data_IF_194289815319
#
_entry.id   IF_194289815319
#
_cell.length_a   1.000
_cell.length_b   1.000
_cell.length_c   1.000
_cell.angle_alpha   90.00
_cell.angle_beta   90.00
_cell.angle_gamma   90.00
#
_symmetry.space_group_name_H-M   'P 1'
#
loop_
_entity.id
_entity.type
_entity.pdbx_description
1 polymer ?
#
# COMPACT_ATOMS: atom_id res chain seq x y z
N UNK A 1 -59.48 1.79 -23.75
CA UNK A 1 -58.86 1.22 -23.28
C UNK A 1 -57.10 0.89 -24.09
N UNK A 2 -56.63 2.24 -23.77
CA UNK A 2 -54.94 2.23 -24.59
C UNK A 2 -54.22 2.33 -23.20
N UNK A 3 -53.57 1.47 -23.40
CA UNK A 3 -52.24 1.33 -22.20
C UNK A 3 -51.15 2.25 -23.32
N UNK A 4 -50.92 3.22 -21.83
CA UNK A 4 -49.40 3.91 -22.26
C UNK A 4 -48.51 3.60 -21.61
N UNK A 5 -47.65 2.49 -22.20
CA UNK A 5 -46.45 2.41 -21.57
C UNK A 5 -45.46 3.18 -20.96
N UNK A 6 -45.12 3.18 -19.46
CA UNK A 6 -43.85 4.01 -19.10
C UNK A 6 -42.79 3.44 -19.40
N UNK A 7 -42.09 4.41 -20.20
CA UNK A 7 -40.18 4.51 -20.63
C UNK A 7 -39.99 4.88 -19.32
N UNK A 8 -39.38 3.30 -18.57
CA UNK A 8 -38.11 3.40 -17.13
C UNK A 8 -37.07 4.16 -17.77
N UNK A 9 -37.00 5.29 -16.95
CA UNK A 9 -35.84 6.33 -16.63
C UNK A 9 -34.67 5.31 -16.35
N UNK A 10 -33.58 5.61 -16.89
CA UNK A 10 -32.18 4.65 -16.38
C UNK A 10 -32.17 5.44 -14.87
N UNK A 11 -31.47 4.56 -14.38
CA UNK A 11 -31.16 5.14 -13.11
C UNK A 11 -30.15 6.01 -13.38
N UNK A 12 -30.11 7.54 -12.05
CA UNK A 12 -28.35 8.36 -12.66
C UNK A 12 -27.31 7.67 -12.65
N UNK A 13 -26.59 7.83 -13.14
CA UNK A 13 -24.98 7.26 -12.92
C UNK A 13 -24.66 8.22 -11.83
N UNK A 14 -23.81 7.14 -11.18
CA UNK A 14 -23.41 7.82 -9.71
C UNK A 14 -21.80 8.81 -10.33
N UNK A 15 -21.94 10.09 -9.10
CA UNK A 15 -20.80 10.94 -9.03
C UNK A 15 -19.57 10.14 -9.59
N UNK A 16 -18.95 11.15 -10.42
CA UNK A 16 -17.37 10.51 -10.34
C UNK A 16 -16.58 9.87 -9.46
N UNK A 17 -16.70 10.93 -8.51
CA UNK A 17 -15.77 10.69 -6.65
C UNK A 17 -16.28 9.46 -5.99
N UNK A 18 -17.95 8.93 -6.33
CA UNK A 18 -18.01 7.64 -5.50
C UNK A 18 -17.76 6.33 -6.52
N UNK A 19 -17.39 6.44 -7.84
CA UNK A 19 -17.22 5.67 -8.70
C UNK A 19 -15.66 5.30 -8.56
N UNK A 20 -14.79 6.71 -8.50
CA UNK A 20 -13.33 6.68 -7.81
C UNK A 20 -13.12 5.75 -6.40
N UNK A 21 -14.25 5.98 -5.49
CA UNK A 21 -14.22 5.43 -3.98
C UNK A 21 -14.79 4.18 -4.07
N UNK A 22 -15.46 3.57 -4.98
CA UNK A 22 -15.62 2.38 -5.30
C UNK A 22 -14.76 1.81 -5.89
N UNK A 23 -13.84 2.27 -7.13
CA UNK A 23 -12.98 1.84 -7.62
C UNK A 23 -11.49 1.41 -6.43
N UNK A 24 -11.37 2.59 -6.11
CA UNK A 24 -10.20 2.21 -4.43
C UNK A 24 -10.98 1.48 -3.47
N UNK A 25 -12.03 1.30 -3.24
CA UNK A 25 -12.16 0.31 -2.65
C UNK A 25 -12.15 -0.99 -2.53
N UNK A 26 -12.10 -1.44 -4.32
CA UNK A 26 -11.54 -2.55 -4.88
C UNK A 26 -10.30 -2.73 -5.40
N UNK A 27 -9.43 -1.59 -5.52
CA UNK A 27 -8.42 -1.63 -5.69
C UNK A 27 -7.50 -2.16 -3.96
N UNK A 28 -8.70 -1.75 -2.96
CA UNK A 28 -7.58 -1.26 -1.59
C UNK A 28 -7.68 -3.27 -0.76
N UNK A 29 -8.76 -4.41 -1.55
CA UNK A 29 -8.92 -5.52 -0.92
C UNK A 29 -7.72 -6.70 -1.48
N UNK A 30 -6.79 -6.55 -0.92
CA UNK A 30 -5.58 -7.75 -1.61
C UNK A 30 -6.42 -9.17 -1.76
N UNK A 31 -6.70 -9.70 -2.68
CA UNK A 31 -7.27 -11.50 -2.90
C UNK A 31 -6.04 -12.69 -2.82
N UNK A 32 -5.53 -12.22 -4.28
CA UNK A 32 -4.39 -13.03 -4.29
C UNK A 32 -2.70 -12.21 -4.36
N UNK A 33 -1.67 -12.47 -4.03
CA UNK A 33 -0.76 -11.68 -4.39
C UNK A 33 0.34 -12.71 -5.74
N UNK A 34 0.69 -12.30 -6.73
CA UNK A 34 1.85 -13.71 -6.96
C UNK A 34 2.95 -12.94 -7.51
N UNK A 35 3.90 -13.73 -7.11
CA UNK A 35 5.35 -12.95 -6.97
C UNK A 35 5.69 -12.25 -8.34
N UNK A 36 5.56 -12.49 -9.54
CA UNK A 36 6.22 -11.94 -10.56
C UNK A 36 5.13 -11.72 -11.75
N UNK A 37 4.89 -10.77 -12.97
CA UNK A 37 4.68 -11.26 -13.80
C UNK A 37 4.95 -12.15 -14.68
N UNK A 38 6.33 -11.79 -14.54
CA UNK A 38 7.14 -13.05 -15.51
C UNK A 38 7.20 -14.13 -14.76
N UNK A 39 7.25 -15.26 -15.85
CA UNK A 39 8.24 -16.24 -14.64
C UNK A 39 9.55 -16.30 -14.30
N UNK A 40 9.85 -16.55 -13.44
CA UNK A 40 11.14 -16.20 -12.52
C UNK A 40 11.78 -17.41 -12.65
N UNK A 41 13.38 -17.38 -12.39
CA UNK A 41 13.97 -18.17 -12.73
C UNK A 41 15.53 -18.06 -11.74
N UNK A 42 15.87 -18.97 -11.01
CA UNK A 42 16.89 -19.17 -10.01
C UNK A 42 18.19 -19.28 -10.57
N UNK A 43 19.55 -17.66 -10.32
CA UNK A 43 20.53 -18.21 -11.07
C UNK A 43 21.34 -17.92 -9.62
N UNK A 44 22.57 -18.75 -9.43
CA UNK A 44 23.87 -18.73 -8.70
C UNK A 44 24.97 -17.92 -8.97
N UNK A 45 23.97 -16.30 -8.54
CA UNK A 45 24.41 -15.60 -8.72
C UNK A 45 24.47 -14.43 -6.99
N UNK A 46 25.37 -13.78 -6.64
CA UNK A 46 24.71 -13.21 -5.59
C UNK A 46 23.84 -12.27 -5.95
N UNK A 47 23.00 -12.61 -4.79
CA UNK A 47 21.56 -11.16 -4.88
C UNK A 47 21.84 -9.96 -4.44
N UNK A 48 21.66 -8.94 -5.27
CA UNK A 48 21.44 -7.09 -5.22
C UNK A 48 20.88 -6.65 -4.19
N UNK A 49 19.79 -7.68 -3.63
CA UNK A 49 18.93 -7.40 -2.84
C UNK A 49 19.30 -7.62 -1.54
N UNK A 50 19.88 -9.15 -0.90
CA UNK A 50 20.02 -9.25 0.21
C UNK A 50 22.00 -10.24 0.27
N UNK A 51 22.44 -9.12 1.43
CA UNK A 51 23.52 -9.75 1.55
C UNK A 51 23.73 -10.87 1.81
N UNK A 52 24.82 -11.52 1.64
CA UNK A 52 24.95 -12.84 1.68
C UNK A 52 24.18 -13.56 1.00
N UNK A 53 23.35 -13.60 0.17
CA UNK A 53 22.13 -14.53 -0.52
C UNK A 53 23.17 -15.03 -1.71
N UNK A 54 23.56 -16.45 -1.85
CA UNK A 54 24.36 -16.82 -2.77
C UNK A 54 23.78 -17.02 -4.03
N UNK A 55 22.24 -16.59 -4.36
CA UNK A 55 21.44 -16.80 -5.71
C UNK A 55 20.62 -15.46 -6.16
N UNK A 56 20.46 -15.68 -7.25
CA UNK A 56 19.32 -14.39 -7.12
C UNK A 56 18.17 -14.92 -8.02
N UNK A 57 16.61 -13.80 -7.73
CA UNK A 57 15.72 -14.56 -8.68
C UNK A 57 15.28 -13.47 -9.80
N UNK A 58 15.62 -13.93 -11.30
CA UNK A 58 15.41 -13.38 -11.97
C UNK A 58 14.12 -13.25 -12.95
N UNK A 59 13.49 -12.18 -13.29
CA UNK A 59 12.66 -12.58 -14.56
C UNK A 59 12.86 -13.29 -15.86
N UNK A 60 12.47 -13.59 -16.27
CA UNK A 60 12.79 -14.55 -17.79
C UNK A 60 11.88 -13.06 -18.69
N UNK A 61 12.01 -12.92 -20.01
CA UNK A 61 11.45 -12.57 -20.55
C UNK A 61 9.55 -13.13 -20.91
N UNK A 62 9.01 -14.11 -20.74
CA UNK A 62 8.17 -14.56 -20.56
C UNK A 62 7.35 -14.59 -19.80
N UNK A 63 6.12 -14.19 -19.95
CA UNK A 63 4.90 -13.80 -19.34
C UNK A 63 3.97 -15.09 -18.44
N UNK A 64 4.26 -15.36 -17.33
CA UNK A 64 3.36 -16.17 -16.42
C UNK A 64 2.56 -16.78 -17.37
N UNK A 65 1.65 -17.98 -17.00
CA UNK A 65 0.44 -18.21 -17.69
C UNK A 65 -0.34 -17.83 -16.29
N UNK A 66 -0.07 -17.69 -14.69
CA UNK A 66 -1.00 -17.19 -13.90
C UNK A 66 -1.16 -15.69 -13.95
N UNK A 67 -0.40 -14.77 -14.66
CA UNK A 67 -0.55 -13.24 -15.02
C UNK A 67 -1.68 -13.44 -16.19
N UNK A 68 -1.54 -14.12 -17.48
CA UNK A 68 -2.25 -14.17 -18.49
C UNK A 68 -3.80 -15.17 -18.23
N UNK A 69 -3.17 -15.71 -17.47
CA UNK A 69 -5.18 -16.12 -17.04
C UNK A 69 -5.86 -15.05 -15.80
N UNK A 70 -5.55 -14.04 -15.18
CA UNK A 70 -5.97 -13.28 -14.60
C UNK A 70 -6.20 -12.13 -15.21
N UNK A 71 -5.75 -11.86 -17.08
CA UNK A 71 -5.93 -10.77 -17.93
C UNK A 71 -5.66 -9.94 -17.61
N UNK A 72 -4.37 -9.93 -17.14
CA UNK A 72 -3.01 -8.88 -16.95
C UNK A 72 -3.11 -7.57 -17.77
N UNK A 73 -3.89 -7.94 -18.98
CA UNK A 73 -3.72 -6.72 -20.36
C UNK A 73 -4.83 -5.84 -19.92
N UNK A 74 -6.07 -6.21 -18.98
CA UNK A 74 -6.88 -5.22 -18.89
C UNK A 74 -6.73 -4.86 -17.21
N UNK A 75 -5.58 -5.01 -16.47
CA UNK A 75 -5.26 -4.74 -14.95
C UNK A 75 -4.97 -3.33 -14.88
N UNK A 76 -5.18 -2.81 -14.07
CA UNK A 76 -4.86 -1.69 -13.64
C UNK A 76 -3.18 -1.67 -12.81
N UNK A 77 -2.57 -0.58 -13.67
CA UNK A 77 -1.11 -0.88 -13.24
C UNK A 77 -1.36 0.76 -12.44
N UNK A 78 -0.28 -0.04 -10.67
CA UNK A 78 -0.20 0.91 -9.78
C UNK A 78 1.66 1.34 -9.26
N UNK A 79 1.87 2.03 -9.01
CA UNK A 79 3.41 2.01 -8.08
C UNK A 79 2.97 0.75 -7.29
N UNK A 80 4.35 -0.17 -6.91
CA UNK A 80 4.65 -0.78 -5.56
C UNK A 80 5.25 -0.19 -4.74
N UNK A 81 4.34 0.25 -3.56
CA UNK A 81 5.11 1.08 -2.33
C UNK A 81 5.88 0.12 -1.32
N UNK A 82 7.09 0.44 -1.35
CA UNK A 82 7.59 -0.20 -0.33
C UNK A 82 7.52 0.44 0.94
N UNK A 83 6.53 -0.29 1.76
CA UNK A 83 6.59 0.09 3.10
C UNK A 83 5.96 -1.49 3.86
N UNK A 84 5.69 -1.17 5.04
CA UNK A 84 4.93 -2.67 5.87
C UNK A 84 3.57 -2.67 5.55
N UNK A 85 2.92 -3.59 5.25
CA UNK A 85 1.53 -4.11 4.66
C UNK A 85 0.59 -3.33 6.10
N UNK A 86 -0.54 -3.00 6.21
CA UNK A 86 -1.50 -2.56 6.99
C UNK A 86 -2.47 -3.36 6.74
N UNK A 87 -3.77 -3.06 7.47
CA UNK A 87 -5.60 -3.10 7.03
C UNK A 87 -5.98 -2.68 7.87
N UNK A 88 -7.02 -2.15 7.79
CA UNK A 88 -8.69 -1.33 8.39
C UNK A 88 -9.15 -1.71 8.53
N UNK A 89 -10.13 -2.47 9.58
CA UNK A 89 -11.25 -3.29 9.96
C UNK A 89 -11.59 -3.25 11.40
N UNK A 90 -12.93 -3.51 11.76
CA UNK A 90 -13.48 -3.12 13.21
C UNK A 90 -12.54 -3.95 14.07
N UNK A 91 -12.30 -3.22 15.74
CA UNK A 91 -12.00 -3.64 16.27
C UNK A 91 -12.68 -3.34 17.84
N UNK A 92 -13.47 -3.92 18.37
CA UNK A 92 -13.85 -3.42 19.57
C UNK A 92 -15.23 -2.38 19.31
N UNK A 93 -15.90 -2.89 18.25
CA UNK A 93 -16.88 -2.44 17.45
C UNK A 93 -16.15 -0.28 17.18
N UNK A 94 -14.79 -0.70 17.02
CA UNK A 94 -14.80 0.51 16.14
C UNK A 94 -13.58 0.55 15.13
N UNK A 95 -13.41 1.37 14.15
CA UNK A 95 -12.35 0.94 13.10
C UNK A 95 -11.12 1.39 13.80
N UNK A 96 -9.80 0.52 13.62
CA UNK A 96 -9.00 0.30 13.76
C UNK A 96 -7.96 -0.05 12.89
N UNK A 97 -6.79 0.37 13.08
CA UNK A 97 -5.43 -0.36 12.46
C UNK A 97 -4.74 -1.35 12.71
N UNK A 98 -4.96 -2.25 11.82
CA UNK A 98 -4.12 -3.75 11.99
C UNK A 98 -2.89 -4.28 10.94
N UNK A 99 -1.51 -4.21 11.85
CA UNK A 99 -0.66 -4.78 11.25
C UNK A 99 -0.19 -6.22 10.68
N UNK A 100 0.21 -6.33 9.22
CA UNK A 100 0.55 -7.52 8.94
C UNK A 100 1.10 -8.87 9.72
N UNK A 101 0.67 -9.72 10.40
CA UNK A 101 1.68 -10.64 10.89
C UNK A 101 1.28 -11.79 10.04
N UNK A 102 1.60 -12.72 9.65
CA UNK A 102 2.72 -13.82 8.80
C UNK A 102 2.83 -14.72 9.75
N UNK A 103 2.23 -16.17 9.88
CA UNK A 103 2.67 -17.58 10.50
C UNK A 103 2.88 -18.19 9.56
N UNK A 104 4.27 -19.30 9.87
CA UNK A 104 4.65 -19.73 9.13
C UNK A 104 5.18 -21.19 10.18
N UNK A 105 3.89 -22.59 9.94
CA UNK A 105 3.74 -23.92 10.54
C UNK A 105 4.72 -24.29 10.44
N UNK A 106 6.02 -24.37 11.16
CA UNK A 106 7.01 -25.38 10.61
C UNK A 106 7.90 -25.52 12.14
N UNK A 107 8.24 -26.98 12.67
CA UNK A 107 8.44 -27.26 14.12
C UNK A 107 8.64 -27.01 14.75
N UNK A 108 8.22 -27.78 16.18
CA UNK A 108 8.42 -27.65 17.61
C UNK A 108 7.97 -25.97 18.10
N UNK A 109 7.45 -24.93 17.37
CA UNK A 109 7.21 -23.93 18.12
C UNK A 109 5.70 -23.85 17.72
N UNK A 110 5.31 -24.69 17.16
CA UNK A 110 3.98 -24.71 16.75
C UNK A 110 2.65 -24.92 17.79
N UNK A 111 2.52 -25.02 19.19
CA UNK A 111 1.72 -24.60 20.24
C UNK A 111 1.38 -23.49 20.56
N UNK A 112 2.09 -22.25 20.12
CA UNK A 112 1.70 -21.11 20.75
C UNK A 112 0.58 -20.74 20.06
N UNK A 113 -0.74 -20.60 21.19
CA UNK A 113 -2.04 -19.98 20.06
C UNK A 113 -2.06 -18.71 19.70
N UNK A 114 -2.34 -18.49 18.29
CA UNK A 114 -2.76 -17.19 17.98
C UNK A 114 -2.63 -16.19 18.98
N UNK A 115 -1.96 -15.17 19.02
CA UNK A 115 -2.58 -13.92 19.97
C UNK A 115 -4.13 -14.01 19.55
N UNK A 116 -4.71 -13.35 20.57
CA UNK A 116 -6.48 -13.67 21.14
C UNK A 116 -7.11 -12.97 19.73
N UNK A 117 -5.99 -11.63 19.14
CA UNK A 117 -6.55 -10.92 18.14
C UNK A 117 -6.17 -11.22 16.55
N UNK A 118 -5.90 -12.44 16.71
CA UNK A 118 -4.88 -12.53 15.38
C UNK A 118 -6.02 -12.98 14.47
N UNK A 119 -6.48 -12.63 13.43
CA UNK A 119 -7.06 -12.81 12.21
C UNK A 119 -6.64 -13.14 11.21
N UNK A 120 -6.70 -14.41 10.30
CA UNK A 120 -6.68 -14.06 8.76
C UNK A 120 -6.79 -13.51 8.21
N UNK A 121 -5.45 -13.27 6.81
CA UNK A 121 -5.93 -12.35 5.53
C UNK A 121 -7.92 -13.04 5.02
N UNK A 122 -8.03 -12.38 4.21
CA UNK A 122 -9.43 -12.60 3.57
C UNK A 122 -8.58 -13.73 2.36
N UNK A 123 -9.83 -14.29 2.32
CA UNK A 123 -9.92 -15.50 0.84
C UNK A 123 -8.62 -16.54 0.75
N UNK A 124 -7.95 -16.24 2.01
CA UNK A 124 -7.25 -17.77 2.62
C UNK A 124 -7.83 -18.92 1.79
N UNK A 125 -6.99 -20.26 1.43
CA UNK A 125 -7.05 -21.45 1.15
C UNK A 125 -8.07 -21.86 2.42
N UNK A 126 -9.03 -22.65 2.83
CA UNK A 126 -9.30 -23.31 3.56
C UNK A 126 -9.90 -24.86 3.65
N UNK A 127 -8.91 -25.27 4.91
CA UNK A 127 -9.04 -27.17 4.64
C UNK A 127 -9.99 -27.34 6.20
N UNK A 128 -11.19 -27.78 5.96
CA UNK A 128 -11.78 -28.11 7.47
C UNK A 128 -11.78 -26.42 8.04
N UNK A 129 -12.16 -25.70 7.56
CA UNK A 129 -12.65 -24.05 8.67
C UNK A 129 -11.09 -23.73 9.21
N UNK A 130 -10.12 -24.43 8.78
CA UNK A 130 -8.73 -23.69 9.12
C UNK A 130 -7.90 -23.08 8.00
N UNK A 131 -6.83 -22.05 7.64
CA UNK A 131 -6.32 -21.12 6.58
C UNK A 131 -5.40 -22.02 6.70
N UNK A 132 -4.69 -22.71 5.59
CA UNK A 132 -3.82 -23.18 4.44
C UNK A 132 -2.55 -22.47 4.52
N UNK A 133 -1.47 -23.27 4.60
CA UNK A 133 -0.57 -21.75 4.50
C UNK A 133 -0.41 -21.78 2.82
N UNK A 134 0.39 -20.82 2.23
CA UNK A 134 0.76 -20.41 0.89
C UNK A 134 1.82 -21.55 0.44
N UNK A 135 1.90 -21.00 -0.85
CA UNK A 135 3.03 -22.32 -1.07
C UNK A 135 4.60 -21.70 -0.88
N UNK A 136 4.91 -21.01 -0.01
CA UNK A 136 6.53 -20.39 0.94
C UNK A 136 5.31 -20.88 2.27
N UNK A 137 4.95 -21.88 2.62
CA UNK A 137 4.20 -21.98 3.98
C UNK A 137 4.05 -20.96 4.87
N UNK A 138 3.75 -19.45 4.24
CA UNK A 138 2.79 -18.68 4.92
C UNK A 138 1.38 -18.62 5.36
N UNK A 139 1.00 -18.37 6.26
CA UNK A 139 -0.36 -18.38 6.64
C UNK A 139 -0.34 -16.79 6.61
N UNK A 140 -0.66 -16.15 5.80
CA UNK A 140 -1.00 -14.51 6.41
C UNK A 140 -2.09 -13.84 6.84
N UNK A 141 -2.07 -13.27 7.91
CA UNK A 141 -2.94 -12.43 8.73
C UNK A 141 -2.39 -11.05 9.43
N UNK A 142 -3.30 -10.91 10.03
CA UNK A 142 -3.24 -9.07 10.87
C UNK A 142 -3.35 -9.55 12.56
N UNK A 143 -2.86 -8.39 13.46
CA UNK A 143 -3.23 -7.79 14.90
C UNK A 143 -3.85 -6.80 14.56
N UNK A 144 -4.61 -6.38 15.27
CA UNK A 144 -4.84 -4.57 16.19
C UNK A 144 -3.26 -4.00 16.41
N UNK A 145 -3.65 -2.86 16.02
CA UNK A 145 -2.89 -1.95 16.22
C UNK A 145 -2.64 -1.35 17.39
N UNK A 146 -2.29 -1.45 18.71
CA UNK A 146 -2.74 -1.08 20.07
C UNK A 146 -2.02 0.46 20.69
N UNK A 147 -1.86 0.92 21.38
CA UNK A 147 -1.58 2.08 21.49
C UNK A 147 -0.16 1.65 22.33
N UNK A 148 -0.16 0.87 22.49
CA UNK A 148 1.31 0.68 23.87
C UNK A 148 1.95 -0.46 23.39
N UNK A 149 1.80 -1.16 22.24
CA UNK A 149 2.74 -1.99 21.76
C UNK A 149 3.65 -1.64 21.14
N UNK A 150 4.64 -1.80 21.98
CA UNK A 150 6.37 -1.71 21.55
C UNK A 150 6.75 -2.15 20.02
N UNK A 151 5.99 -3.05 19.87
CA UNK A 151 6.32 -3.79 18.36
C UNK A 151 5.73 -2.99 17.20
N UNK A 152 4.40 -2.46 17.11
CA UNK A 152 4.14 -1.68 16.49
C UNK A 152 3.89 0.01 16.44
N UNK A 153 4.83 0.42 17.28
CA UNK A 153 4.78 2.19 17.89
C UNK A 153 4.96 3.13 16.47
N UNK A 154 5.29 2.38 15.49
CA UNK A 154 5.36 3.32 14.19
C UNK A 154 3.81 3.02 13.65
N UNK A 155 3.18 2.32 13.66
CA UNK A 155 2.34 2.01 13.15
C UNK A 155 1.04 2.81 14.26
N UNK A 156 1.32 3.06 15.23
CA UNK A 156 0.63 4.01 15.92
C UNK A 156 0.51 5.49 16.38
N UNK A 157 1.92 5.84 15.44
CA UNK A 157 2.21 6.45 14.98
C UNK A 157 1.48 7.75 13.91
N UNK A 158 0.68 6.72 13.38
CA UNK A 158 0.02 7.65 12.14
C UNK A 158 -1.63 7.53 11.93
N UNK A 159 -1.72 7.14 13.76
CA UNK A 159 -3.35 6.97 13.81
C UNK A 159 -4.08 7.85 15.15
N UNK A 160 -4.69 8.13 15.04
CA UNK A 160 -5.38 8.75 16.57
C UNK A 160 -6.78 8.18 16.94
N UNK A 161 -6.80 7.31 17.57
CA UNK A 161 -7.97 6.61 18.10
C UNK A 161 -8.81 7.12 18.75
N UNK A 162 -8.68 8.35 19.33
CA UNK A 162 -9.10 9.43 20.09
C UNK A 162 -10.13 10.01 19.39
N UNK A 163 -9.76 10.53 18.14
CA UNK A 163 -10.59 11.22 17.05
C UNK A 163 -10.70 10.11 15.92
N UNK A 164 -10.80 8.96 15.25
CA UNK A 164 -10.91 8.12 14.50
C UNK A 164 -10.49 8.53 13.77
N UNK A 165 -9.03 8.97 13.39
CA UNK A 165 -8.04 9.33 11.83
C UNK A 165 -6.94 8.95 11.89
N UNK A 166 -6.55 9.19 10.54
CA UNK A 166 -5.72 8.45 10.21
C UNK A 166 -4.52 9.66 9.33
N UNK A 167 -3.25 9.49 9.29
CA UNK A 167 -2.54 10.36 8.58
C UNK A 167 -2.15 9.46 7.22
N UNK A 168 -2.59 10.32 6.34
CA UNK A 168 -2.60 9.79 4.72
C UNK A 168 -1.76 10.32 3.73
N UNK A 169 -1.23 9.82 2.58
CA UNK A 169 -0.38 9.98 1.72
C UNK A 169 -1.43 10.18 0.91
N UNK A 170 -1.75 10.62 -0.25
CA UNK A 170 -2.74 10.66 -1.13
C UNK A 170 -2.18 11.76 -2.54
N UNK A 171 -2.96 11.23 -3.60
CA UNK A 171 -2.97 12.27 -4.81
C UNK A 171 -3.74 13.67 -4.43
N UNK A 172 -3.61 14.76 -4.28
CA UNK A 172 -4.52 15.96 -4.54
C UNK A 172 -5.57 15.77 -5.94
N UNK A 173 -6.88 16.04 -4.79
CA UNK A 173 -8.20 15.53 -5.94
C UNK A 173 -8.35 16.28 -7.03
N UNK A 174 -7.77 17.63 -6.99
CA UNK A 174 -7.79 18.54 -8.10
C UNK A 174 -6.36 18.37 -8.78
N UNK A 175 -5.75 18.31 -8.66
CA UNK A 175 -4.25 18.29 -9.21
C UNK A 175 -3.35 17.21 -9.43
N UNK A 176 -3.62 16.09 -10.40
CA UNK A 176 -2.87 14.90 -10.39
C UNK A 176 -0.95 14.99 -10.34
N UNK A 177 -0.86 16.32 -10.34
CA UNK A 177 0.79 16.10 -9.98
C UNK A 177 1.35 16.57 -8.72
N UNK A 178 0.52 16.81 -7.82
CA UNK A 178 1.04 17.34 -6.51
C UNK A 178 -0.23 16.23 -5.63
N UNK A 179 0.75 15.86 -4.54
CA UNK A 179 0.19 15.16 -3.26
C UNK A 179 -0.21 16.12 -2.53
N UNK A 180 -0.98 15.18 -1.46
CA UNK A 180 -2.05 15.46 -0.62
C UNK A 180 -0.94 14.50 0.70
N UNK A 181 -0.75 15.31 1.82
CA UNK A 181 -1.16 15.03 3.31
C UNK A 181 -2.02 15.62 3.77
N UNK A 182 -2.87 14.44 4.70
CA UNK A 182 -4.45 14.74 5.42
C UNK A 182 -4.61 13.75 6.46
N UNK A 183 -5.34 14.21 7.13
CA UNK A 183 -6.03 13.50 8.46
C UNK A 183 -6.93 13.12 8.14
N UNK A 184 -7.37 11.98 7.73
CA UNK A 184 -8.50 10.94 7.01
C UNK A 184 -9.36 10.20 8.07
N UNK A 185 -10.49 10.11 8.62
CA UNK A 185 -11.61 9.17 9.21
C UNK A 185 -11.00 7.69 8.92
N UNK A 186 -10.64 6.86 10.18
CA UNK A 186 -10.93 5.76 9.62
C UNK A 186 -11.69 5.04 8.79
N UNK A 187 -12.50 5.14 9.24
CA UNK A 187 -14.18 4.88 8.64
C UNK A 187 -13.96 4.75 7.33
N UNK A 188 -13.09 6.03 6.44
CA UNK A 188 -13.33 5.66 5.11
C UNK A 188 -12.03 5.26 4.47
N UNK A 189 -11.39 4.25 5.34
CA UNK A 189 -10.55 3.10 4.90
C UNK A 189 -10.81 1.85 5.57
N UNK A 190 -11.86 1.64 5.80
CA UNK A 190 -12.57 0.05 6.28
C UNK A 190 -12.44 -0.75 5.33
N UNK A 191 -11.69 -1.66 5.87
CA UNK A 191 -11.84 -2.85 4.47
C UNK A 191 -10.50 -2.74 3.42
N UNK A 192 -10.22 -1.34 3.47
CA UNK A 192 -8.72 -1.43 3.16
C UNK A 192 -7.34 -1.71 3.28
N UNK A 193 -6.43 -2.25 2.38
CA UNK A 193 -5.13 -2.60 2.81
C UNK A 193 -4.44 -1.22 2.79
N UNK A 194 -3.34 -0.92 3.31
CA UNK A 194 -2.21 0.44 3.03
C UNK A 194 -1.04 -0.21 3.47
N UNK A 195 -0.19 0.44 2.81
CA UNK A 195 1.28 1.00 3.32
C UNK A 195 1.57 1.60 4.21
N UNK A 196 2.07 1.14 5.31
CA UNK A 196 2.82 2.46 6.01
C UNK A 196 4.16 2.33 5.55
N UNK A 197 4.78 3.80 5.69
CA UNK A 197 5.91 3.97 5.30
C UNK A 197 6.21 5.37 6.06
N UNK A 198 7.79 5.36 5.88
CA UNK A 198 8.66 6.36 7.00
C UNK A 198 10.04 6.23 7.54
N UNK A 199 10.41 6.98 8.29
CA UNK A 199 11.46 6.96 8.02
C UNK A 199 12.09 5.57 9.24
N UNK A 200 11.11 4.65 9.72
CA UNK A 200 11.67 3.30 10.14
C UNK A 200 11.09 2.64 9.57
N UNK A 201 11.24 2.23 8.59
CA UNK A 201 9.97 1.46 7.75
C UNK A 201 10.77 0.86 6.48
N UNK A 202 11.25 -0.33 5.92
CA UNK A 202 11.91 -1.00 5.17
C UNK A 202 13.15 0.02 4.31
N UNK A 203 14.33 0.49 5.90
CA UNK A 203 15.26 1.53 5.24
C UNK A 203 15.05 2.86 4.56
N UNK A 204 13.76 2.86 4.73
CA UNK A 204 13.45 4.55 4.45
C UNK A 204 13.57 5.07 3.34
N UNK A 205 13.22 4.09 2.07
CA UNK A 205 13.59 4.65 0.73
C UNK A 205 12.77 5.94 -0.27
N UNK A 206 11.66 5.85 0.77
CA UNK A 206 11.28 7.54 0.46
C UNK A 206 12.18 8.79 1.09
N UNK A 207 13.04 8.99 1.68
CA UNK A 207 13.17 9.70 2.48
C UNK A 207 12.87 11.05 3.61
N UNK A 208 11.66 9.80 4.29
CA UNK A 208 11.02 10.94 5.05
C UNK A 208 11.56 10.96 6.03
N UNK A 209 11.34 12.03 6.94
CA UNK A 209 11.75 12.54 8.20
C UNK A 209 13.18 12.39 8.26
N UNK A 210 13.99 11.99 9.30
CA UNK A 210 14.60 11.65 9.90
C UNK A 210 14.97 11.20 11.64
N UNK A 211 16.22 10.80 11.84
CA UNK A 211 16.13 9.77 13.20
C UNK A 211 15.45 11.18 14.40
N UNK A 212 15.90 12.26 13.92
CA UNK A 212 15.65 12.68 15.16
C UNK A 212 14.44 13.55 15.33
N UNK A 213 13.44 13.72 14.23
CA UNK A 213 12.15 14.02 13.49
C UNK A 213 11.78 12.98 12.72
N UNK A 214 11.08 11.88 13.52
CA UNK A 214 10.76 10.76 12.44
C UNK A 214 8.95 10.96 11.48
N UNK A 215 9.17 10.61 10.92
CA UNK A 215 7.82 10.86 10.01
C UNK A 215 7.24 9.44 9.36
N UNK A 216 6.05 8.86 9.43
CA UNK A 216 5.80 7.91 9.15
C UNK A 216 3.76 8.68 8.64
N UNK A 217 3.61 7.59 7.12
CA UNK A 217 2.70 7.79 6.70
C UNK A 217 1.54 6.46 6.55
N UNK A 218 0.43 6.65 5.72
CA UNK A 218 -0.19 5.50 5.48
C UNK A 218 -0.18 6.14 4.02
N UNK A 219 -0.33 4.79 3.02
CA UNK A 219 -0.49 5.08 1.61
C UNK A 219 -1.57 4.14 1.37
N UNK A 220 -2.93 4.10 1.27
CA UNK A 220 -4.04 3.02 0.47
C UNK A 220 -3.24 2.58 -0.69
N UNK A 221 -3.87 1.05 -0.64
CA UNK A 221 -2.82 0.51 -2.02
C UNK A 221 -3.95 0.82 -3.21
N UNK A 222 -2.71 1.29 -4.49
CA UNK A 222 -3.70 1.46 -5.19
C UNK A 222 -3.76 2.62 -5.43
N UNK A 223 -3.49 3.81 -4.38
CA UNK A 223 -3.71 5.04 -4.95
C UNK A 223 -3.07 5.85 -6.03
N UNK A 224 -1.76 5.07 -6.47
CA UNK A 224 -0.95 5.76 -7.51
C UNK A 224 -0.86 4.78 -8.55
N UNK A 225 -1.93 5.24 -9.47
CA UNK A 225 -1.87 4.52 -10.83
C UNK A 225 -0.58 5.13 -11.86
N UNK A 226 -0.22 4.23 -12.55
CA UNK A 226 0.50 4.61 -13.18
C UNK A 226 0.49 4.90 -14.61
N UNK A 227 0.31 6.16 -15.21
CA UNK A 227 -0.36 6.54 -16.25
C UNK A 227 0.28 6.21 -17.66
N UNK A 228 1.70 6.38 -17.65
CA UNK A 228 2.25 6.02 -18.94
C UNK A 228 3.35 4.74 -18.73
N UNK A 229 2.82 3.51 -18.14
CA UNK A 229 3.47 1.99 -18.58
C UNK A 229 3.35 1.94 -20.06
N UNK A 230 4.79 0.98 -20.54
CA UNK A 230 5.23 0.89 -21.36
C UNK A 230 4.75 -0.71 -21.93
N UNK A 231 4.31 -1.15 -22.92
CA UNK A 231 3.49 -2.24 -23.41
C UNK A 231 4.67 -3.15 -22.43
N UNK A 232 3.81 -4.22 -22.29
CA UNK A 232 4.64 -5.20 -20.82
C UNK A 232 4.97 -6.32 -22.01
N UNK A 233 6.36 -5.78 -21.95
CA UNK A 233 7.78 -6.95 -22.40
C UNK A 233 8.71 -6.41 -21.50
N UNK A 234 9.52 -7.58 -21.15
CA UNK A 234 10.39 -7.41 -20.11
C UNK A 234 11.67 -6.25 -20.11
N UNK A 235 12.02 -6.02 -21.73
CA UNK A 235 12.59 -5.14 -22.57
C UNK A 235 12.56 -3.44 -22.17
N UNK A 236 11.24 -3.66 -22.47
CA UNK A 236 10.34 -2.17 -22.19
C UNK A 236 10.08 -1.71 -20.84
N UNK A 237 9.93 -2.68 -20.01
CA UNK A 237 9.74 -2.31 -18.51
C UNK A 237 11.31 -1.93 -17.95
N UNK A 238 12.32 -2.86 -18.33
CA UNK A 238 13.71 -2.57 -17.88
C UNK A 238 14.02 -1.00 -18.55
N UNK A 239 13.71 -0.93 -19.73
CA UNK A 239 14.24 0.87 -20.13
C UNK A 239 12.82 1.68 -19.20
N UNK A 240 12.46 1.31 -19.45
CA UNK A 240 10.93 2.35 -18.43
C UNK A 240 11.82 2.57 -16.86
N UNK A 241 12.39 1.84 -16.11
CA UNK A 241 12.46 1.72 -14.47
C UNK A 241 13.72 2.02 -14.54
N UNK A 242 14.71 2.58 -15.79
CA UNK A 242 15.91 2.88 -15.51
C UNK A 242 15.95 4.57 -16.07
N UNK A 243 15.03 4.38 -17.27
CA UNK A 243 14.70 6.07 -18.10
C UNK A 243 14.10 6.82 -17.95
N UNK A 244 12.85 6.46 -17.33
CA UNK A 244 11.56 7.00 -16.73
C UNK A 244 11.14 7.99 -15.80
N UNK A 245 10.84 9.03 -15.64
CA UNK A 245 11.10 9.60 -14.14
C UNK A 245 9.89 9.00 -13.50
N UNK A 246 8.58 8.26 -13.92
CA UNK A 246 7.49 7.53 -13.12
C UNK A 246 7.76 6.69 -13.19
N UNK A 247 9.17 6.36 -13.81
CA UNK A 247 9.92 4.65 -13.48
C UNK A 247 10.84 4.32 -12.44
N UNK A 248 10.97 5.77 -11.89
CA UNK A 248 11.50 5.60 -10.39
C UNK A 248 10.86 5.18 -9.06
N UNK A 249 10.47 3.63 -9.48
CA UNK A 249 9.76 3.12 -8.14
C UNK A 249 9.90 1.98 -7.74
N UNK A 250 9.43 0.87 -6.60
CA UNK A 250 10.25 0.00 -6.38
C UNK A 250 9.91 -1.22 -7.39
N UNK A 251 8.87 -1.34 -7.77
CA UNK A 251 7.90 -1.82 -8.80
C UNK A 251 6.26 -1.56 -9.80
N UNK A 252 6.14 -2.54 -9.80
CA UNK A 252 4.38 -2.32 -10.16
C UNK A 252 3.48 -3.44 -9.97
N UNK A 253 2.35 -2.73 -9.44
CA UNK A 253 1.18 -3.43 -8.94
C UNK A 253 0.20 -3.65 -9.80
N UNK A 254 0.06 -4.60 -10.30
CA UNK A 254 -1.33 -4.96 -11.12
C UNK A 254 -2.37 -5.09 -11.08
N UNK A 255 -3.54 -4.65 -10.57
CA UNK A 255 -5.04 -5.19 -10.32
C UNK A 255 -5.64 -5.68 -11.21
N UNK A 256 -5.96 -7.07 -11.13
CA UNK A 256 -7.01 -7.54 -12.06
C UNK A 256 -8.05 -7.38 -11.75
N UNK A 257 -9.36 -7.94 -12.71
CA UNK A 257 -10.44 -8.12 -12.66
C UNK A 257 -11.31 -8.52 -11.54
N UNK A 258 -10.64 -9.87 -11.75
CA UNK A 258 -10.23 -11.13 -10.49
C UNK A 258 -9.76 -10.85 -9.36
N UNK A 259 -9.20 -10.00 -8.92
CA UNK A 259 -8.80 -9.14 -7.92
C UNK A 259 -7.67 -10.18 -7.80
N UNK A 260 -6.82 -10.65 -8.62
CA UNK A 260 -5.37 -10.93 -8.20
C UNK A 260 -4.52 -9.53 -8.22
N UNK A 261 -3.41 -9.64 -7.35
CA UNK A 261 -2.47 -8.67 -7.66
C UNK A 261 -1.19 -9.56 -8.00
N UNK A 262 -0.82 -8.81 -9.53
CA UNK A 262 0.19 -9.26 -10.02
C UNK A 262 1.30 -8.09 -10.17
N UNK A 263 2.72 -8.53 -9.36
CA UNK A 263 3.33 -7.51 -9.44
C UNK A 263 4.46 -7.85 -10.30
N UNK A 264 5.83 -6.58 -10.58
CA UNK A 264 7.05 -6.68 -10.84
C UNK A 264 7.92 -5.93 -9.94
N UNK A 265 8.77 -6.15 -9.92
CA UNK A 265 9.91 -5.56 -8.79
C UNK A 265 11.20 -4.99 -9.59
N UNK A 266 11.82 -4.21 -9.48
CA UNK A 266 13.34 -3.59 -9.76
C UNK A 266 14.55 -5.03 -10.13
N UNK A 267 14.12 -5.71 -8.41
CA UNK A 267 15.54 -6.21 -8.65
C UNK A 267 15.06 -7.66 -9.59
N UNK A 268 13.57 -8.11 -9.98
CA UNK A 268 13.26 -9.22 -10.58
C UNK A 268 14.06 -8.86 -12.05
N UNK A 269 13.95 -7.49 -12.80
CA UNK A 269 14.79 -7.11 -13.71
C UNK A 269 16.17 -6.78 -13.64
N UNK A 270 17.01 -7.09 -12.56
CA UNK A 270 18.12 -6.99 -12.46
C UNK A 270 18.44 -5.74 -11.94
N UNK A 271 17.35 -4.88 -11.48
CA UNK A 271 17.67 -2.90 -11.05
C UNK A 271 18.04 -3.04 -9.54
N UNK A 272 18.62 -2.24 -9.29
CA UNK A 272 18.76 -1.84 -7.76
C UNK A 272 17.86 -1.27 -7.36
N UNK A 273 17.19 -1.07 -5.76
CA UNK A 273 16.48 -0.65 -4.84
C UNK A 273 17.12 -0.70 -3.45
N UNK A 274 16.66 0.47 -2.46
CA UNK A 274 16.39 1.97 -3.39
C UNK A 274 16.98 2.61 -4.31
N UNK A 275 16.86 3.44 -4.67
CA UNK A 275 17.64 4.26 -5.65
C UNK A 275 17.31 5.44 -4.66
N UNK A 276 18.40 6.60 -5.20
CA UNK A 276 17.81 7.94 -4.84
C UNK A 276 16.86 8.57 -5.60
N UNK A 277 16.09 9.45 -5.27
CA UNK A 277 15.18 10.51 -5.74
C UNK A 277 14.18 9.35 -6.55
N UNK A 278 13.40 8.71 -5.87
CA UNK A 278 12.34 8.14 -6.42
C UNK A 278 11.26 8.84 -6.57
N UNK A 279 10.58 8.26 -8.02
CA UNK A 279 9.02 9.14 -8.03
C UNK A 279 8.55 9.92 -7.57
N UNK A 280 7.88 9.18 -5.97
CA UNK A 280 7.10 9.94 -5.35
C UNK A 280 8.10 10.81 -4.03
N UNK A 281 8.85 10.83 -4.26
CA UNK A 281 9.59 11.65 -3.15
C UNK A 281 10.11 12.67 -3.82
N UNK A 282 10.44 13.07 -5.56
CA UNK A 282 10.63 13.95 -6.06
C UNK A 282 9.19 14.95 -6.08
N UNK A 283 8.20 14.58 -5.91
CA UNK A 283 6.90 15.65 -6.26
C UNK A 283 6.38 16.42 -5.28
N UNK A 284 5.83 17.54 -5.70
CA UNK A 284 5.16 18.10 -4.83
C UNK A 284 4.36 17.94 -3.79
N UNK A 285 3.82 18.40 -2.42
CA UNK A 285 3.12 18.01 -1.97
C UNK A 285 2.65 19.16 -0.75
N UNK A 286 1.64 19.12 -1.06
CA UNK A 286 0.22 20.49 -0.03
C UNK A 286 0.41 19.43 1.18
N UNK A 287 0.02 20.17 2.86
CA UNK A 287 -0.34 19.22 3.90
C UNK A 287 -2.11 19.71 4.28
N UNK A 288 -2.85 19.16 4.20
CA UNK A 288 -4.34 19.49 4.65
C UNK A 288 -5.00 18.59 5.42
N UNK A 289 -4.63 19.13 6.61
CA UNK A 289 -4.63 18.57 8.13
C UNK A 289 -6.35 18.13 8.00
N UNK A 290 -7.30 18.88 7.22
CA UNK A 290 -8.70 19.28 7.70
C UNK A 290 -9.28 18.97 9.14
N UNK A 291 -9.04 19.75 9.81
CA UNK A 291 -9.30 19.40 11.75
C UNK A 291 -10.25 20.47 12.03
N UNK A 292 -11.19 20.60 10.65
CA UNK A 292 -11.86 21.53 11.26
C UNK A 292 -12.95 20.88 12.48
N UNK A 293 -12.98 19.92 13.12
CA UNK A 293 -13.38 19.67 14.22
C UNK A 293 -12.56 19.13 15.19
N UNK A 294 -11.55 19.02 15.21
CA UNK A 294 -10.47 18.69 16.25
C UNK A 294 -10.35 20.36 16.70
N UNK A 295 -11.04 20.50 17.88
CA UNK A 295 -11.15 21.63 18.68
C UNK A 295 -10.19 21.48 19.94
N UNK A 296 -9.33 20.21 19.81
CA UNK A 296 -8.40 19.68 21.02
C UNK A 296 -7.13 19.49 20.81
N UNK A 297 -6.18 19.69 21.70
CA UNK A 297 -4.51 20.05 21.25
C UNK A 297 -4.40 18.68 21.29
N UNK A 298 -3.61 18.15 20.41
CA UNK A 298 -3.03 16.85 20.00
C UNK A 298 -1.84 16.75 21.06
N UNK A 299 -1.47 15.65 21.21
CA UNK A 299 -0.17 15.47 22.08
C UNK A 299 1.24 15.90 21.43
N UNK A 300 1.87 17.13 22.14
CA UNK A 300 2.59 17.58 21.59
C UNK A 300 3.40 17.34 20.68
N UNK A 301 4.14 15.85 21.17
CA UNK A 301 4.98 15.13 20.26
C UNK A 301 4.33 14.11 18.89
N UNK A 302 3.14 14.06 19.32
CA UNK A 302 2.55 13.51 18.09
C UNK A 302 2.61 13.59 16.38
N UNK A 303 2.63 13.49 15.65
CA UNK A 303 2.96 13.27 14.18
C UNK A 303 1.44 14.49 13.99
N UNK A 304 0.32 14.35 14.30
CA UNK A 304 -0.61 15.24 14.11
C UNK A 304 -0.55 16.72 14.78
N UNK A 305 -0.18 16.64 15.91
CA UNK A 305 0.29 17.75 15.93
C UNK A 305 1.67 18.50 15.32
N UNK A 306 3.11 17.71 14.74
CA UNK A 306 3.06 18.82 13.87
C UNK A 306 3.03 19.07 12.32
N UNK A 307 2.29 18.33 12.34
CA UNK A 307 1.21 18.42 10.63
C UNK A 307 0.59 19.47 10.57
N UNK A 308 -0.29 19.93 12.03
CA UNK A 308 -1.58 21.07 12.15
C UNK A 308 -0.68 22.43 12.38
N UNK A 309 0.75 22.16 12.80
CA UNK A 309 1.84 23.64 13.17
C UNK A 309 2.00 23.96 11.28
N UNK A 310 1.98 22.80 10.18
CA UNK A 310 2.34 23.38 8.72
C UNK A 310 1.31 23.05 8.37
N UNK A 311 0.32 23.43 8.54
CA UNK A 311 -1.12 23.03 7.64
C UNK A 311 -1.25 24.29 6.70
N UNK A 312 -1.66 23.96 5.64
CA UNK A 312 -1.79 24.16 4.15
C UNK A 312 -0.26 24.81 3.57
N UNK A 313 1.15 24.22 4.28
CA UNK A 313 1.99 24.73 3.38
C UNK A 313 2.31 23.19 2.09
N UNK A 314 3.25 24.43 1.49
CA UNK A 314 3.56 23.27 0.09
C UNK A 314 4.76 23.16 0.22
N UNK A 315 5.34 21.50 -0.06
CA UNK A 315 6.27 21.57 -0.12
C UNK A 315 7.15 21.08 -1.41
N UNK A 316 8.14 21.41 -2.15
CA UNK A 316 8.64 21.34 -3.41
C UNK A 316 8.63 19.81 -3.60
N UNK A 317 9.08 19.34 -3.10
CA UNK A 317 8.95 17.97 -2.47
C UNK A 317 8.89 17.00 -1.54
N UNK A 318 7.95 15.65 -1.69
CA UNK A 318 7.75 14.87 -0.51
C UNK A 318 8.43 15.00 0.93
N UNK A 319 10.01 14.45 0.15
CA UNK A 319 11.48 14.24 1.42
C UNK A 319 11.74 15.50 2.29
N UNK A 320 11.05 16.85 1.63
CA UNK A 320 11.57 17.91 1.74
C UNK A 320 10.84 18.36 3.18
N UNK A 321 10.00 17.68 3.36
CA UNK A 321 9.06 17.86 4.57
C UNK A 321 9.92 17.60 5.80
N UNK A 322 10.64 18.83 6.63
CA UNK A 322 10.93 18.64 7.82
C UNK A 322 10.31 19.44 9.38
N UNK A 323 10.01 18.75 10.24
CA UNK A 323 9.37 19.29 11.64
C UNK A 323 10.73 20.26 12.22
N UNK A 324 10.20 21.65 11.80
CA UNK A 324 11.16 22.55 12.88
C UNK A 324 10.86 22.65 14.24
N UNK A 325 11.40 22.28 15.05
CA UNK A 325 10.87 22.15 16.97
C UNK A 325 10.36 23.57 16.92
#
# INVERSE_FOLDING_TARGET
MRFLGKVGLAPPRPPLALLVGLIMKRLGSVQRKMPCVFVTEVKEEPSAKRDHQPFKVSATETISHKALDADIYSAIPTEKVDGTCCYVTTYKDQPYLWARLDRKPNKQEDFKPAAECWIPAKEIEQMNGNPEPDENGHIPGWVPVEKNNKRYCWHSSVVNYEFEIALVLKHHPDDSGLLEISAVPLSDLLEQTLELIGTNISGNPYGLGSKKHPLHLLIPHGAFQIRNLPSLKHNRLLSWFEGCKEGKIEGIVWHCSDGCLIKVHRHHLGLCWPIPDTYMNSRPVIINMNLNKCDSAFNIKCLFNHFSKIDNQKFARLKDIIFDV
#
